data_IF_116061476102
#
_entry.id   IF_116061476102
#
_cell.length_a   1.000
_cell.length_b   1.000
_cell.length_c   1.000
_cell.angle_alpha   90.00
_cell.angle_beta   90.00
_cell.angle_gamma   90.00
#
_symmetry.space_group_name_H-M   'P 1'
#
loop_
_entity.id
_entity.type
_entity.pdbx_description
1 polymer ?
#
# COMPACT_ATOMS: atom_id res chain seq x y z
N UNK A 1 12.82 -16.90 49.21
CA UNK A 1 13.31 -14.92 49.65
C UNK A 1 13.34 -15.10 48.38
N UNK A 2 12.64 -14.75 47.16
CA UNK A 2 13.21 -13.60 46.21
C UNK A 2 12.02 -13.51 46.00
N UNK A 3 11.76 -11.83 45.33
CA UNK A 3 11.35 -10.21 45.75
C UNK A 3 10.10 -10.28 44.75
N UNK A 4 8.77 -10.45 44.95
CA UNK A 4 7.62 -10.18 44.82
C UNK A 4 7.64 -8.96 44.23
N UNK A 5 7.95 -8.12 42.93
CA UNK A 5 7.83 -6.80 43.06
C UNK A 5 8.24 -6.06 41.30
N UNK A 6 8.10 -7.27 40.70
CA UNK A 6 8.10 -6.66 38.66
C UNK A 6 6.46 -6.70 38.12
N UNK A 7 6.12 -5.69 37.51
CA UNK A 7 4.83 -6.01 36.77
C UNK A 7 5.17 -6.54 35.39
N UNK A 8 4.85 -8.16 35.16
CA UNK A 8 4.87 -8.54 33.93
C UNK A 8 4.28 -7.83 32.29
N UNK A 9 5.09 -7.49 31.99
CA UNK A 9 4.46 -6.99 30.57
C UNK A 9 4.20 -7.85 29.73
N UNK A 10 2.60 -8.02 29.77
CA UNK A 10 1.75 -9.30 28.84
C UNK A 10 2.44 -8.58 27.19
N UNK A 11 2.88 -9.04 26.77
CA UNK A 11 3.10 -8.92 24.99
C UNK A 11 2.27 -10.14 24.76
N UNK A 12 0.89 -9.34 23.99
CA UNK A 12 0.03 -10.15 23.73
C UNK A 12 0.97 -10.64 22.17
N UNK A 13 0.01 -12.17 21.79
CA UNK A 13 1.44 -12.36 20.59
C UNK A 13 0.41 -12.63 19.46
N UNK A 14 -0.82 -11.91 19.69
CA UNK A 14 -1.12 -11.84 17.99
C UNK A 14 -0.69 -10.49 16.89
N UNK A 15 0.32 -9.90 17.91
CA UNK A 15 1.51 -9.42 17.17
C UNK A 15 2.17 -9.93 16.44
N UNK A 16 2.78 -10.83 17.27
CA UNK A 16 3.97 -11.72 16.37
C UNK A 16 3.78 -12.74 15.26
N UNK A 17 2.94 -13.39 15.27
CA UNK A 17 1.76 -13.96 14.35
C UNK A 17 2.46 -12.88 13.36
N UNK A 18 1.74 -12.13 13.41
CA UNK A 18 1.82 -10.86 12.15
C UNK A 18 3.37 -10.38 11.81
N UNK A 19 4.27 -10.05 12.88
CA UNK A 19 5.56 -9.70 12.80
C UNK A 19 6.13 -10.53 11.89
N UNK A 20 6.08 -11.98 12.17
CA UNK A 20 6.55 -13.13 11.95
C UNK A 20 6.65 -13.19 10.34
N UNK A 21 5.12 -13.06 9.45
CA UNK A 21 4.95 -13.26 8.81
C UNK A 21 5.34 -11.95 7.54
N UNK A 22 5.51 -10.80 8.35
CA UNK A 22 6.64 -9.54 8.04
C UNK A 22 8.02 -10.00 8.18
N UNK A 23 8.35 -10.89 8.82
CA UNK A 23 10.46 -10.96 8.75
C UNK A 23 10.41 -11.60 7.80
N UNK A 24 9.83 -13.22 6.54
CA UNK A 24 9.77 -13.91 6.08
C UNK A 24 9.35 -13.13 4.75
N UNK A 25 10.06 -12.29 4.56
CA UNK A 25 9.94 -11.63 2.93
C UNK A 25 10.64 -10.10 3.02
N UNK A 26 12.17 -10.62 3.25
CA UNK A 26 13.06 -9.75 2.67
C UNK A 26 13.92 -10.78 1.76
N UNK A 27 12.86 -10.82 0.68
CA UNK A 27 12.93 -10.73 -1.24
C UNK A 27 13.49 -9.12 -1.07
N UNK A 28 14.67 -8.76 -1.74
CA UNK A 28 14.99 -7.53 -2.41
C UNK A 28 13.35 -7.23 -3.45
N UNK A 29 12.39 -6.03 -2.88
CA UNK A 29 11.84 -5.70 -3.69
C UNK A 29 12.83 -5.06 -4.76
N UNK A 30 13.49 -5.72 -5.52
CA UNK A 30 13.81 -5.34 -7.34
C UNK A 30 12.66 -4.59 -7.33
N UNK A 31 13.00 -3.27 -6.83
CA UNK A 31 11.88 -2.41 -7.78
C UNK A 31 12.29 -2.82 -9.03
N UNK A 32 11.31 -2.57 -9.94
CA UNK A 32 12.01 -2.52 -11.13
C UNK A 32 12.60 -1.13 -10.83
N UNK A 33 13.91 -0.80 -11.60
CA UNK A 33 13.65 0.20 -12.61
C UNK A 33 13.43 0.14 -13.62
N UNK A 34 12.34 0.69 -13.15
CA UNK A 34 11.38 1.45 -14.34
C UNK A 34 12.87 1.97 -14.94
N UNK A 35 13.48 1.60 -15.76
CA UNK A 35 13.84 2.05 -16.56
C UNK A 35 12.39 2.84 -17.58
N UNK A 36 12.42 3.89 -17.28
CA UNK A 36 11.32 5.17 -17.90
C UNK A 36 12.28 4.83 -19.08
N UNK A 37 11.88 4.18 -19.91
CA UNK A 37 11.87 4.40 -21.11
C UNK A 37 10.83 4.88 -21.98
N UNK A 38 11.60 6.09 -21.76
CA UNK A 38 10.54 7.27 -22.74
C UNK A 38 10.47 6.69 -23.84
N UNK A 39 9.61 6.04 -23.87
CA UNK A 39 9.46 5.11 -25.34
C UNK A 39 9.17 6.44 -25.83
N UNK A 40 9.95 6.95 -26.83
CA UNK A 40 9.94 7.85 -27.77
C UNK A 40 8.64 8.21 -28.28
N UNK A 41 7.16 8.31 -28.11
CA UNK A 41 5.90 7.98 -29.26
C UNK A 41 6.59 8.53 -30.72
N UNK A 42 6.31 7.78 -31.50
CA UNK A 42 6.18 7.97 -33.17
C UNK A 42 5.99 9.18 -33.41
N UNK A 43 5.07 9.95 -32.64
CA UNK A 43 4.90 11.60 -33.18
C UNK A 43 6.14 12.34 -32.67
N UNK A 44 6.76 11.99 -31.66
CA UNK A 44 7.97 12.65 -31.11
C UNK A 44 9.51 12.43 -32.27
N UNK A 45 9.49 11.32 -32.15
CA UNK A 45 10.91 10.77 -33.40
C UNK A 45 10.42 11.73 -34.23
N UNK A 46 9.37 11.56 -35.24
CA UNK A 46 9.10 12.03 -36.46
C UNK A 46 9.26 13.85 -36.25
N UNK A 47 8.84 14.54 -35.12
CA UNK A 47 9.55 15.43 -34.81
C UNK A 47 10.69 16.07 -34.96
N UNK A 48 11.19 14.88 -34.16
CA UNK A 48 12.98 15.38 -34.10
C UNK A 48 13.52 15.18 -36.06
N UNK A 49 12.96 14.36 -36.63
CA UNK A 49 13.44 14.46 -37.81
C UNK A 49 13.27 15.03 -38.36
N UNK A 50 12.17 16.22 -38.52
CA UNK A 50 11.99 17.71 -38.94
C UNK A 50 13.06 18.76 -38.52
N UNK A 51 12.97 18.63 -37.19
CA UNK A 51 13.90 19.30 -36.98
C UNK A 51 15.24 19.07 -37.45
N UNK A 52 15.99 17.42 -37.59
CA UNK A 52 16.75 17.75 -37.72
C UNK A 52 16.94 17.98 -39.61
N UNK A 53 15.98 17.76 -40.33
CA UNK A 53 16.24 18.14 -42.12
C UNK A 53 16.17 19.77 -41.94
N UNK A 54 15.72 20.61 -40.73
CA UNK A 54 15.48 21.99 -41.12
C UNK A 54 16.89 22.48 -41.08
N UNK A 55 17.78 22.39 -40.04
CA UNK A 55 19.05 22.39 -39.39
C UNK A 55 20.00 22.67 -40.58
N UNK A 56 19.90 22.06 -41.80
CA UNK A 56 20.77 21.99 -43.00
C UNK A 56 20.12 22.75 -43.86
N UNK A 57 19.08 23.14 -43.55
CA UNK A 57 18.29 24.27 -44.68
C UNK A 57 17.82 23.66 -45.47
N UNK A 58 17.18 22.63 -45.24
CA UNK A 58 15.91 22.11 -46.28
C UNK A 58 14.98 22.35 -46.19
N UNK A 59 14.19 22.40 -47.37
CA UNK A 59 12.90 23.18 -47.39
C UNK A 59 11.71 22.34 -46.36
N UNK A 60 10.42 23.22 -46.52
CA UNK A 60 9.48 22.07 -45.64
C UNK A 60 8.88 20.86 -46.52
N UNK A 61 9.12 21.69 -48.03
CA UNK A 61 8.56 20.15 -48.82
C UNK A 61 9.21 19.13 -48.84
N UNK A 62 10.73 19.31 -49.03
CA UNK A 62 11.61 18.32 -49.19
C UNK A 62 11.77 17.57 -47.99
N UNK A 63 11.26 18.43 -46.57
CA UNK A 63 11.21 17.54 -45.26
C UNK A 63 10.03 17.19 -45.63
N UNK A 64 8.78 17.71 -46.13
CA UNK A 64 7.17 16.37 -45.75
C UNK A 64 7.38 15.00 -46.67
N UNK A 65 8.02 15.08 -48.15
CA UNK A 65 8.56 13.98 -48.86
C UNK A 65 9.67 13.03 -47.74
N UNK A 66 10.38 13.42 -47.16
CA UNK A 66 11.06 12.80 -46.18
C UNK A 66 10.82 12.18 -45.26
N UNK A 67 9.77 12.81 -44.50
CA UNK A 67 8.78 11.93 -43.55
C UNK A 67 7.76 11.12 -44.08
N UNK A 68 7.17 11.20 -45.09
CA UNK A 68 6.02 10.61 -45.72
C UNK A 68 7.02 9.44 -45.94
N UNK A 69 8.29 9.16 -46.74
CA UNK A 69 8.95 8.36 -47.58
C UNK A 69 9.75 7.39 -46.11
N UNK A 70 10.05 7.84 -45.01
CA UNK A 70 10.42 7.29 -43.98
C UNK A 70 9.08 6.95 -42.62
N UNK A 71 8.26 7.65 -43.02
CA UNK A 71 6.86 6.97 -41.88
C UNK A 71 5.92 6.39 -42.61
N UNK A 72 5.48 6.28 -44.16
CA UNK A 72 4.78 5.87 -44.88
C UNK A 72 3.33 6.21 -44.13
N UNK A 73 2.55 4.93 -43.79
CA UNK A 73 1.36 5.25 -43.62
C UNK A 73 1.52 5.58 -41.91
N UNK A 74 1.94 5.62 -41.12
CA UNK A 74 1.99 6.69 -39.96
C UNK A 74 3.09 7.55 -40.11
N UNK A 75 3.23 8.78 -41.02
CA UNK A 75 3.51 9.88 -41.32
C UNK A 75 2.54 10.86 -41.02
N UNK A 76 3.04 11.94 -39.93
CA UNK A 76 2.79 13.11 -39.76
C UNK A 76 1.94 13.79 -41.48
N UNK A 77 0.88 14.47 -41.42
CA UNK A 77 0.36 15.34 -42.21
C UNK A 77 1.05 15.85 -42.27
N UNK A 78 0.69 16.53 -43.67
CA UNK A 78 1.26 17.84 -44.37
C UNK A 78 1.18 19.77 -43.29
N UNK A 79 -0.04 19.58 -42.83
CA UNK A 79 -0.62 20.64 -41.89
C UNK A 79 0.83 20.17 -40.85
N UNK A 80 0.32 19.06 -39.86
CA UNK A 80 1.45 18.89 -38.65
C UNK A 80 3.06 19.22 -39.36
N UNK A 81 3.65 18.54 -40.04
CA UNK A 81 4.71 18.86 -40.76
C UNK A 81 4.78 20.99 -40.59
N UNK A 82 4.25 21.33 -41.40
CA UNK A 82 4.51 22.55 -41.64
C UNK A 82 4.79 23.95 -40.65
N UNK A 83 3.51 23.19 -39.41
CA UNK A 83 3.74 23.90 -38.33
C UNK A 83 4.97 23.39 -37.15
N UNK A 84 5.46 22.12 -36.93
CA UNK A 84 6.45 21.84 -36.43
C UNK A 84 7.63 22.42 -37.50
N UNK A 85 7.80 22.25 -38.55
CA UNK A 85 9.33 22.88 -39.27
C UNK A 85 9.26 24.25 -39.31
N UNK A 86 7.89 25.29 -38.95
CA UNK A 86 8.17 26.62 -38.52
C UNK A 86 8.13 26.64 -37.09
N UNK A 87 7.78 25.99 -36.26
CA UNK A 87 8.12 26.64 -34.63
C UNK A 87 9.21 26.03 -34.37
N UNK A 88 10.31 25.03 -35.35
CA UNK A 88 11.54 24.74 -34.76
C UNK A 88 12.38 26.06 -35.95
N UNK A 89 11.96 26.41 -36.90
CA UNK A 89 11.93 27.73 -37.75
C UNK A 89 12.55 29.23 -36.82
N UNK A 90 11.43 29.18 -35.83
CA UNK A 90 11.19 29.90 -34.99
C UNK A 90 11.94 30.08 -33.60
N UNK A 91 12.69 28.88 -33.39
CA UNK A 91 13.77 29.08 -32.57
C UNK A 91 13.67 27.58 -31.12
N UNK A 92 12.21 26.99 -31.59
CA UNK A 92 11.81 26.14 -30.54
C UNK A 92 12.84 24.89 -30.36
N UNK A 93 13.42 24.32 -29.00
CA UNK A 93 14.42 23.16 -28.88
C UNK A 93 13.44 21.95 -28.59
N UNK A 94 11.97 22.13 -27.92
CA UNK A 94 11.55 20.58 -27.72
C UNK A 94 11.25 20.07 -28.90
N UNK A 95 11.09 18.82 -28.89
CA UNK A 95 10.53 18.04 -29.81
C UNK A 95 9.38 16.63 -29.41
N UNK A 96 8.46 17.40 -27.91
CA UNK A 96 7.22 17.09 -27.74
C UNK A 96 6.74 17.96 -27.95
N UNK A 97 4.91 17.82 -27.94
CA UNK A 97 4.40 18.79 -28.43
C UNK A 97 4.21 19.57 -26.62
N UNK A 98 4.15 20.65 -26.62
CA UNK A 98 3.68 21.35 -25.09
C UNK A 98 2.60 20.77 -25.14
N UNK A 99 2.35 21.03 -23.60
CA UNK A 99 1.30 20.79 -22.70
C UNK A 99 0.13 21.71 -23.34
N UNK A 100 -1.15 21.04 -23.46
CA UNK A 100 -2.47 21.10 -24.19
C UNK A 100 -2.98 22.10 -23.06
N UNK A 101 -2.98 23.62 -22.79
CA UNK A 101 -3.67 24.38 -21.40
C UNK A 101 -5.23 23.50 -22.38
N UNK A 102 -5.72 22.49 -21.54
CA UNK A 102 -7.10 22.20 -21.18
C UNK A 102 -7.81 23.51 -21.39
N UNK A 103 -9.43 23.21 -21.62
CA UNK A 103 -10.40 23.50 -21.15
C UNK A 103 -10.29 24.31 -19.47
N UNK A 104 -10.51 25.13 -19.21
CA UNK A 104 -10.18 25.76 -17.82
C UNK A 104 -11.55 24.57 -17.35
N UNK A 105 -11.13 24.00 -16.40
CA UNK A 105 -12.57 23.14 -15.53
C UNK A 105 -12.87 24.41 -14.81
N UNK A 106 -14.42 24.41 -15.24
CA UNK A 106 -14.97 25.75 -14.48
C UNK A 106 -15.85 24.99 -13.03
N UNK A 107 -15.56 23.88 -12.54
CA UNK A 107 -15.90 23.02 -11.63
C UNK A 107 -14.54 22.93 -10.76
N UNK A 108 -13.29 23.36 -11.23
CA UNK A 108 -11.80 22.91 -10.29
C UNK A 108 -11.18 24.67 -9.70
N UNK A 109 -11.95 25.46 -9.21
CA UNK A 109 -11.35 26.33 -8.84
C UNK A 109 -11.00 26.16 -6.95
N UNK A 110 -10.03 27.22 -6.83
CA UNK A 110 -9.47 27.14 -5.68
C UNK A 110 -10.70 27.11 -4.23
N UNK A 111 -11.64 27.86 -4.27
CA UNK A 111 -12.71 27.75 -3.65
C UNK A 111 -13.29 26.63 -3.10
N UNK A 112 -14.00 25.65 -4.66
CA UNK A 112 -14.81 24.59 -4.78
C UNK A 112 -13.40 23.45 -4.03
N UNK A 113 -12.02 23.35 -4.49
CA UNK A 113 -11.03 23.26 -3.80
C UNK A 113 -11.11 22.91 -1.81
N UNK A 114 -11.37 24.15 -1.46
CA UNK A 114 -11.70 24.13 0.07
C UNK A 114 -13.11 23.80 0.34
N UNK A 115 -14.07 24.27 -0.37
CA UNK A 115 -15.20 23.62 -0.34
C UNK A 115 -15.45 22.13 0.33
N UNK A 116 -14.76 21.62 -0.69
CA UNK A 116 -14.14 19.81 -0.67
C UNK A 116 -13.26 19.50 0.65
N UNK A 117 -12.62 20.50 0.74
CA UNK A 117 -11.71 20.31 2.16
C UNK A 117 -12.17 20.43 3.38
N UNK A 118 -13.40 21.52 3.60
CA UNK A 118 -13.73 21.76 5.09
C UNK A 118 -15.03 20.86 5.15
N UNK A 119 -15.48 20.24 3.81
CA UNK A 119 -16.55 19.15 4.47
C UNK A 119 -16.10 17.62 4.70
N UNK A 120 -14.68 17.70 4.17
CA UNK A 120 -13.95 16.51 4.89
C UNK A 120 -13.12 16.60 6.29
N UNK A 121 -12.75 17.81 6.72
CA UNK A 121 -12.54 18.12 8.27
C UNK A 121 -13.49 17.73 9.07
N UNK A 122 -14.84 17.93 8.90
CA UNK A 122 -16.13 18.22 9.45
C UNK A 122 -16.34 16.58 9.70
N UNK A 123 -15.69 15.59 9.17
CA UNK A 123 -16.23 13.95 8.88
C UNK A 123 -15.08 13.34 7.90
N UNK A 124 -14.22 13.10 8.23
CA UNK A 124 -13.16 12.24 7.28
C UNK A 124 -13.75 10.82 6.54
N UNK A 125 -14.77 10.29 7.46
CA UNK A 125 -14.91 9.17 7.34
C UNK A 125 -16.55 9.29 5.80
N UNK A 126 -16.36 9.86 5.08
CA UNK A 126 -17.15 10.43 4.32
C UNK A 126 -17.38 10.05 3.11
N UNK A 127 -18.60 8.93 2.39
CA UNK A 127 -18.31 8.47 0.91
C UNK A 127 -17.95 9.75 -0.32
N UNK A 128 -17.42 9.01 -0.94
CA UNK A 128 -17.04 9.95 -1.94
C UNK A 128 -18.83 10.65 -2.93
N UNK A 129 -19.71 9.36 -2.99
CA UNK A 129 -21.18 9.93 -3.05
C UNK A 129 -21.37 10.51 -2.35
N UNK A 130 -21.98 10.72 -0.90
CA UNK A 130 -22.17 11.53 0.19
C UNK A 130 -21.90 12.82 -0.04
N UNK A 131 -20.22 13.27 0.17
CA UNK A 131 -19.35 14.66 -0.10
C UNK A 131 -19.32 15.02 -1.99
N UNK A 132 -20.14 14.06 -2.43
CA UNK A 132 -21.05 14.72 -4.23
C UNK A 132 -22.16 15.51 -3.93
N UNK A 133 -23.60 14.96 -3.10
CA UNK A 133 -24.50 14.98 -2.71
C UNK A 133 -24.13 16.00 -1.86
N UNK A 134 -23.37 16.55 -0.98
CA UNK A 134 -23.15 17.53 0.08
C UNK A 134 -22.74 18.79 -0.55
N UNK A 135 -21.34 18.95 -1.52
CA UNK A 135 -20.90 19.62 -2.52
C UNK A 135 -21.80 20.22 -3.79
N UNK A 136 -22.51 19.65 -4.64
CA UNK A 136 -23.31 19.65 -5.11
C UNK A 136 -22.55 19.26 -6.53
N UNK A 137 -21.05 18.46 -6.45
CA UNK A 137 -20.26 18.05 -7.30
C UNK A 137 -20.28 16.85 -8.06
N UNK A 138 -20.08 16.81 -9.55
CA UNK A 138 -19.90 15.47 -9.71
C UNK A 138 -19.30 14.58 -8.75
N UNK A 139 -19.44 13.42 -9.06
CA UNK A 139 -18.38 12.19 -8.42
C UNK A 139 -16.94 12.33 -8.84
N UNK A 140 -16.62 12.37 -10.48
CA UNK A 140 -15.17 12.64 -10.98
C UNK A 140 -14.85 13.48 -10.69
N UNK A 141 -15.62 14.81 -10.29
CA UNK A 141 -14.77 16.62 -9.88
C UNK A 141 -13.82 15.86 -8.41
N UNK A 142 -14.70 15.05 -7.42
CA UNK A 142 -14.21 14.98 -6.10
C UNK A 142 -14.00 13.95 -6.04
N UNK A 143 -13.54 13.04 -6.71
CA UNK A 143 -12.31 11.82 -6.82
C UNK A 143 -10.85 12.59 -7.02
N UNK A 144 -11.30 13.62 -8.59
CA UNK A 144 -9.84 14.07 -9.20
C UNK A 144 -9.50 14.83 -7.84
N UNK A 145 -9.91 16.11 -7.21
CA UNK A 145 -10.57 16.88 -6.08
C UNK A 145 -9.53 16.14 -5.35
N UNK A 146 -9.97 14.79 -4.70
CA UNK A 146 -9.09 14.14 -3.24
C UNK A 146 -7.78 13.74 -4.00
N UNK A 147 -7.55 13.31 -5.01
CA UNK A 147 -6.31 12.62 -5.33
C UNK A 147 -5.10 13.51 -5.81
N UNK A 148 -5.99 14.27 -6.96
CA UNK A 148 -4.67 14.94 -7.40
C UNK A 148 -4.59 16.88 -6.91
N UNK A 149 -5.56 17.22 -6.54
CA UNK A 149 -5.26 18.67 -5.38
C UNK A 149 -5.03 18.40 -4.12
N UNK A 150 -5.22 17.47 -3.67
CA UNK A 150 -5.46 17.31 -2.21
C UNK A 150 -4.10 16.05 -1.57
N UNK A 151 -4.27 15.30 -2.54
CA UNK A 151 -2.95 14.17 -2.49
C UNK A 151 -3.49 13.15 -1.62
N UNK A 152 -4.86 13.18 -1.50
CA UNK A 152 -5.85 12.19 -0.35
C UNK A 152 -5.78 10.74 -0.56
N UNK A 153 -5.73 9.96 0.25
CA UNK A 153 -5.55 8.16 -0.16
C UNK A 153 -6.87 8.17 1.01
N UNK A 154 -7.88 6.64 -0.30
CA UNK A 154 -8.84 6.67 0.78
C UNK A 154 -8.08 5.01 1.96
N UNK A 155 -8.20 5.02 2.70
CA UNK A 155 -7.22 4.09 3.76
C UNK A 155 -8.20 3.47 4.28
N UNK A 156 -8.50 1.79 4.61
CA UNK A 156 -9.11 1.18 5.46
C UNK A 156 -8.05 1.84 7.16
N UNK A 157 -8.66 1.58 8.44
CA UNK A 157 -8.45 1.37 9.03
C UNK A 157 -8.09 0.14 10.03
N UNK A 158 -6.59 0.59 10.54
CA UNK A 158 -6.02 -0.95 10.79
C UNK A 158 -7.13 -1.05 12.58
N UNK A 159 -7.07 -2.99 11.85
CA UNK A 159 -6.96 -3.57 13.36
C UNK A 159 -6.54 -3.04 14.67
N UNK A 160 -6.83 -2.70 15.69
CA UNK A 160 -6.06 -2.38 16.81
C UNK A 160 -6.41 -3.20 17.77
N UNK A 161 -5.84 -4.00 18.60
CA UNK A 161 -6.74 -5.09 20.01
C UNK A 161 -7.16 -3.85 20.76
N UNK A 162 -6.64 -3.18 21.13
CA UNK A 162 -7.65 -2.10 22.43
C UNK A 162 -7.30 -1.03 22.18
N UNK A 163 -8.38 -0.45 22.25
CA UNK A 163 -8.07 1.14 22.72
C UNK A 163 -7.69 1.82 24.43
N UNK A 164 -5.79 2.17 24.82
CA UNK A 164 -5.63 2.51 25.80
C UNK A 164 -6.17 3.67 26.13
N UNK A 165 -6.20 3.73 27.75
CA UNK A 165 -6.26 4.76 28.48
C UNK A 165 -4.99 5.75 28.30
N UNK A 166 -5.21 6.73 28.83
CA UNK A 166 -3.59 7.46 29.23
C UNK A 166 -2.52 6.95 30.38
N UNK A 167 -2.71 6.70 31.15
CA UNK A 167 -2.44 5.63 32.14
C UNK A 167 -1.86 4.52 31.60
N UNK A 168 -2.65 3.75 30.60
CA UNK A 168 -2.07 2.97 30.21
C UNK A 168 -0.88 2.71 29.14
N UNK A 169 -1.00 4.09 28.77
CA UNK A 169 0.20 4.43 27.46
C UNK A 169 1.37 5.16 28.45
N UNK A 170 1.05 5.69 29.57
CA UNK A 170 2.50 6.07 30.26
C UNK A 170 2.66 4.94 30.90
N UNK A 171 2.12 3.95 31.46
CA UNK A 171 2.94 2.34 32.17
C UNK A 171 3.65 1.82 30.98
N UNK A 172 3.34 2.05 29.55
CA UNK A 172 3.64 1.09 28.14
C UNK A 172 4.68 2.02 28.22
N UNK A 173 5.15 3.30 27.71
CA UNK A 173 5.96 4.40 27.40
C UNK A 173 7.06 3.61 28.57
N UNK A 174 7.16 3.83 29.52
CA UNK A 174 7.54 3.53 30.63
C UNK A 174 8.46 1.83 30.98
N UNK A 175 8.00 0.96 30.41
CA UNK A 175 7.85 -0.27 30.55
C UNK A 175 8.72 -0.23 29.30
N UNK A 176 8.46 0.11 28.26
CA UNK A 176 9.41 0.29 26.96
C UNK A 176 10.59 1.07 27.26
N UNK A 177 10.60 2.42 27.75
CA UNK A 177 12.08 2.81 27.74
C UNK A 177 13.03 2.41 28.71
N UNK A 178 12.35 1.35 30.00
CA UNK A 178 13.43 0.46 30.74
C UNK A 178 13.88 -0.70 29.88
N UNK A 179 13.15 -1.42 28.96
CA UNK A 179 13.33 -2.63 28.74
C UNK A 179 14.93 -1.83 27.30
N UNK A 180 14.57 -0.77 26.93
CA UNK A 180 14.99 -0.04 25.40
C UNK A 180 16.37 -0.08 26.26
N UNK A 181 16.49 0.55 27.56
CA UNK A 181 17.81 0.69 28.29
C UNK A 181 18.97 -0.23 28.02
N UNK A 182 17.93 -1.46 29.25
CA UNK A 182 18.43 -2.82 29.23
C UNK A 182 19.18 -3.70 27.72
N UNK A 183 18.49 -3.29 26.94
CA UNK A 183 19.10 -3.46 25.43
C UNK A 183 20.23 -2.80 25.20
N UNK A 184 20.61 -1.72 25.18
CA UNK A 184 21.18 -0.80 25.44
C UNK A 184 22.57 -0.72 26.14
N UNK A 185 22.29 -1.56 27.47
CA UNK A 185 23.52 -1.70 28.65
C UNK A 185 24.37 -3.04 28.09
N UNK A 186 23.40 -4.11 27.57
CA UNK A 186 23.96 -5.11 27.86
C UNK A 186 23.50 -5.86 26.34
N UNK A 187 24.07 -6.52 25.07
CA UNK A 187 24.34 -6.75 23.62
C UNK A 187 23.44 -8.31 24.07
N UNK A 188 23.82 -8.81 25.33
CA UNK A 188 23.42 -10.03 25.11
C UNK A 188 22.05 -10.18 26.12
N UNK A 189 21.84 -9.31 26.18
CA UNK A 189 19.94 -9.25 26.73
C UNK A 189 18.99 -9.98 26.64
N UNK A 190 18.99 -9.55 25.29
CA UNK A 190 17.95 -10.26 24.42
C UNK A 190 18.37 -11.43 24.19
N UNK A 191 19.42 -12.64 24.25
CA UNK A 191 20.01 -13.79 24.61
C UNK A 191 19.47 -14.27 25.40
N UNK A 192 19.30 -13.92 26.82
CA UNK A 192 18.93 -14.41 27.70
C UNK A 192 16.89 -14.13 28.09
N UNK A 193 16.39 -13.52 27.13
CA UNK A 193 14.91 -13.69 26.92
C UNK A 193 14.49 -15.15 26.48
N UNK A 194 13.82 -15.58 27.46
CA UNK A 194 12.79 -16.87 27.53
C UNK A 194 11.30 -15.87 27.32
N UNK A 195 10.50 -16.47 26.59
CA UNK A 195 9.32 -15.80 25.65
C UNK A 195 8.23 -17.13 25.48
N UNK A 196 7.28 -16.77 26.06
CA UNK A 196 5.88 -17.88 25.77
C UNK A 196 4.25 -17.12 25.94
N UNK A 197 3.40 -17.51 25.11
CA UNK A 197 2.05 -17.36 25.32
C UNK A 197 1.49 -18.49 24.94
N UNK A 198 0.07 -18.62 25.22
CA UNK A 198 -0.88 -19.05 24.56
C UNK A 198 -1.92 -18.95 23.28
N UNK A 199 -1.98 -19.70 22.37
CA UNK A 199 -2.45 -19.83 20.99
C UNK A 199 -3.52 -20.69 20.83
N UNK A 200 -4.79 -20.37 20.65
CA UNK A 200 -5.91 -20.97 20.22
C UNK A 200 -5.55 -21.43 19.32
N UNK A 201 -5.77 -23.13 19.01
CA UNK A 201 -5.50 -23.49 17.55
C UNK A 201 -6.99 -24.36 16.74
N UNK A 202 -7.32 -24.23 16.02
CA UNK A 202 -8.64 -24.35 15.33
C UNK A 202 -8.06 -25.99 14.37
N UNK A 203 -8.85 -26.60 14.84
CA UNK A 203 -8.55 -27.60 13.65
C UNK A 203 -8.70 -27.77 12.26
N UNK A 204 -9.27 -26.63 11.95
CA UNK A 204 -9.52 -25.73 10.48
C UNK A 204 -9.93 -24.72 10.47
N UNK A 205 -8.55 -23.73 10.14
CA UNK A 205 -8.54 -22.42 9.88
C UNK A 205 -10.16 -21.94 8.80
N UNK A 206 -10.72 -20.57 8.74
CA UNK A 206 -12.04 -20.51 7.75
C UNK A 206 -10.85 -19.55 7.09
N UNK A 207 -10.59 -20.33 5.56
CA UNK A 207 -10.45 -19.51 4.93
C UNK A 207 -10.89 -18.37 4.29
N UNK A 208 -10.26 -16.89 4.64
CA UNK A 208 -11.54 -15.74 4.19
C UNK A 208 -11.79 -15.78 2.87
N UNK A 209 -12.87 -14.79 2.80
CA UNK A 209 -13.52 -14.83 1.29
C UNK A 209 -12.66 -14.60 0.28
N UNK A 210 -11.70 -14.38 0.69
CA UNK A 210 -10.62 -13.73 0.09
C UNK A 210 -9.48 -14.93 -0.87
N UNK A 211 -9.56 -15.87 0.30
CA UNK A 211 -8.10 -17.17 -0.31
C UNK A 211 -8.61 -18.61 -1.34
N UNK A 212 -9.89 -18.04 -1.77
CA UNK A 212 -10.44 -19.12 -2.98
C UNK A 212 -10.91 -18.15 -4.02
N UNK A 213 -9.74 -16.88 -4.20
CA UNK A 213 -9.96 -16.10 -5.51
C UNK A 213 -9.43 -17.21 -6.79
N UNK A 214 -10.27 -17.48 -7.78
CA UNK A 214 -10.32 -18.20 -8.77
C UNK A 214 -10.43 -17.07 -10.22
N UNK A 215 -9.59 -17.03 -11.36
CA UNK A 215 -9.86 -16.54 -12.33
C UNK A 215 -11.56 -17.31 -13.71
N UNK A 216 -11.83 -16.17 -13.88
CA UNK A 216 -13.05 -16.76 -14.14
C UNK A 216 -13.03 -15.92 -16.27
N UNK A 217 -13.78 -16.79 -16.84
CA UNK A 217 -14.21 -16.68 -18.11
C UNK A 217 -15.59 -15.88 -17.82
N UNK A 218 -15.82 -15.19 -18.40
CA UNK A 218 -17.25 -14.61 -18.68
C UNK A 218 -18.54 -15.94 -19.36
N UNK A 219 -19.38 -15.77 -18.11
CA UNK A 219 -20.65 -17.15 -18.29
C UNK A 219 -20.55 -17.89 -17.66
N UNK A 220 -19.01 -18.19 -16.61
CA UNK A 220 -18.76 -19.58 -15.85
C UNK A 220 -19.77 -19.21 -14.06
N UNK A 221 -20.39 -20.05 -14.15
CA UNK A 221 -20.98 -20.03 -12.68
C UNK A 221 -19.84 -19.84 -10.88
N UNK A 222 -20.54 -18.87 -10.38
CA UNK A 222 -19.50 -18.30 -9.05
C UNK A 222 -19.78 -19.54 -8.73
N UNK A 223 -18.12 -20.38 -7.58
CA UNK A 223 -17.76 -21.10 -7.25
C UNK A 223 -18.83 -20.78 -5.92
N UNK A 224 -19.70 -21.83 -5.27
CA UNK A 224 -20.40 -21.97 -4.09
C UNK A 224 -19.37 -22.54 -2.66
N UNK A 225 -18.89 -21.83 -2.14
CA UNK A 225 -18.65 -22.12 -0.74
C UNK A 225 -19.62 -22.54 0.50
N UNK A 226 -20.01 -23.17 0.64
CA UNK A 226 -20.87 -23.63 2.00
C UNK A 226 -20.53 -23.01 3.33
N UNK A 227 -21.03 -22.19 3.98
CA UNK A 227 -21.35 -21.79 5.25
C UNK A 227 -19.88 -22.82 6.05
N UNK A 228 -19.07 -22.87 6.32
CA UNK A 228 -18.06 -23.41 6.98
C UNK A 228 -18.18 -22.51 8.51
N UNK A 229 -19.39 -23.27 9.56
CA UNK A 229 -19.09 -22.75 10.84
C UNK A 229 -17.60 -23.42 11.43
N UNK A 230 -17.03 -22.35 12.44
CA UNK A 230 -15.84 -22.41 12.77
C UNK A 230 -15.91 -23.84 13.49
N UNK A 231 -15.01 -25.17 13.43
CA UNK A 231 -15.24 -26.23 13.91
C UNK A 231 -15.13 -25.87 15.95
N UNK A 232 -16.09 -26.88 16.24
CA UNK A 232 -16.06 -26.78 17.55
C UNK A 232 -15.28 -26.95 18.40
N UNK A 233 -13.82 -27.80 17.85
CA UNK A 233 -12.81 -27.53 18.67
C UNK A 233 -11.70 -26.99 18.43
N UNK A 234 -11.37 -25.87 19.55
CA UNK A 234 -10.38 -25.09 19.86
C UNK A 234 -9.30 -26.00 20.84
N UNK A 235 -7.97 -26.11 20.63
CA UNK A 235 -6.93 -26.57 21.46
C UNK A 235 -5.94 -25.48 21.61
N UNK A 236 -5.47 -25.14 22.58
CA UNK A 236 -4.92 -24.61 23.70
C UNK A 236 -3.70 -24.67 23.57
N UNK A 237 -2.85 -24.09 22.88
CA UNK A 237 -1.49 -24.19 22.30
C UNK A 237 -0.57 -23.56 23.03
N UNK A 238 0.61 -23.92 24.07
CA UNK A 238 0.86 -23.01 24.84
C UNK A 238 2.78 -23.08 24.26
N UNK A 239 3.20 -21.83 23.97
CA UNK A 239 4.47 -22.11 23.55
C UNK A 239 5.48 -21.24 24.27
N UNK A 240 7.04 -21.72 24.25
CA UNK A 240 7.83 -20.89 25.31
C UNK A 240 9.16 -20.77 23.94
N UNK A 241 9.98 -19.94 23.78
CA UNK A 241 10.84 -19.92 22.89
C UNK A 241 11.90 -18.64 23.31
N UNK A 242 12.93 -19.01 22.58
CA UNK A 242 14.05 -18.18 22.85
C UNK A 242 14.11 -17.75 21.90
N UNK A 243 16.14 -16.67 21.61
CA UNK A 243 16.91 -16.59 20.65
C UNK A 243 17.31 -17.72 19.69
N UNK A 244 16.98 -18.80 20.07
CA UNK A 244 17.70 -19.93 19.38
C UNK A 244 16.62 -20.70 18.72
N UNK A 245 15.43 -20.89 19.18
CA UNK A 245 14.34 -20.98 18.89
C UNK A 245 13.50 -21.78 19.91
N UNK A 246 12.19 -22.65 19.44
CA UNK A 246 10.99 -23.54 20.45
C UNK A 246 12.00 -24.17 21.25
N UNK A 247 11.92 -23.79 22.57
CA UNK A 247 12.22 -24.17 24.26
C UNK A 247 11.47 -25.29 24.21
N UNK A 248 9.80 -25.07 24.52
CA UNK A 248 9.04 -26.22 24.82
C UNK A 248 7.52 -25.69 24.09
N UNK A 249 6.89 -26.61 24.03
CA UNK A 249 5.57 -26.83 23.53
C UNK A 249 4.60 -27.39 24.04
N UNK A 250 3.31 -27.01 24.63
CA UNK A 250 2.36 -28.44 24.84
C UNK A 250 0.76 -28.20 24.45
N UNK A 251 0.03 -29.11 24.39
CA UNK A 251 -1.04 -28.72 24.04
C UNK A 251 -1.92 -29.14 25.19
N UNK A 252 -2.70 -28.16 25.10
CA UNK A 252 -3.65 -28.62 26.47
C UNK A 252 -4.62 -29.51 25.50
N UNK A 253 -4.96 -30.39 26.48
CA UNK A 253 -6.16 -31.36 26.86
C UNK A 253 -7.73 -30.78 26.14
N UNK A 254 -8.34 -31.62 24.87
CA UNK A 254 -8.94 -31.17 24.49
C UNK A 254 -10.73 -30.61 25.53
N UNK A 255 -11.04 -29.57 25.91
CA UNK A 255 -12.34 -29.14 26.75
C UNK A 255 -11.28 -28.65 27.81
N UNK A 256 -9.82 -28.19 27.85
CA UNK A 256 -9.26 -28.06 29.06
C UNK A 256 -8.83 -25.94 28.71
N UNK A 257 -9.22 -25.10 29.68
CA UNK A 257 -8.27 -23.72 29.45
C UNK A 257 -7.09 -23.68 30.05
N UNK A 258 -6.20 -22.89 29.67
CA UNK A 258 -4.97 -22.03 30.13
C UNK A 258 -5.13 -21.88 31.63
N UNK A 259 -5.82 -22.70 33.06
CA UNK A 259 -5.93 -21.78 33.67
C UNK A 259 -4.46 -22.38 34.53
N UNK A 260 -4.68 -22.21 36.27
CA UNK A 260 -3.39 -21.69 36.92
C UNK A 260 -2.69 -23.12 37.19
N UNK A 261 -3.88 -24.36 37.34
CA UNK A 261 -2.63 -25.65 37.89
C UNK A 261 -2.61 -25.99 36.60
N UNK A 262 -2.43 -25.40 35.13
CA UNK A 262 -2.14 -25.77 33.71
C UNK A 262 -0.40 -25.58 33.90
N UNK A 263 -0.49 -23.87 33.96
CA UNK A 263 0.47 -23.33 34.17
C UNK A 263 1.80 -23.88 35.24
N UNK A 264 0.86 -24.35 36.35
CA UNK A 264 2.55 -24.75 37.42
C UNK A 264 2.69 -25.95 36.76
N UNK A 265 1.92 -26.77 35.65
CA UNK A 265 2.22 -28.29 35.33
C UNK A 265 3.23 -28.09 34.18
N UNK A 266 3.17 -26.99 33.45
CA UNK A 266 3.87 -26.65 32.32
C UNK A 266 5.10 -26.33 32.55
N UNK A 267 5.04 -25.36 33.45
CA UNK A 267 6.61 -24.38 34.07
C UNK A 267 7.25 -25.27 34.35
N UNK A 268 6.88 -26.61 35.69
CA UNK A 268 7.73 -27.66 36.45
C UNK A 268 8.16 -28.57 35.72
#
# INVERSE_FOLDING_TARGET
MCDLGRPCACINYSLLHRLLSHWQSDKPVVVPLVHVALTMTEKVQQSMCIKFCQKPGQSCSETYDMIQKAFGNKAMGCTQVKEWFRQFKKGRKSAKSDERSGSPSTSRNQLVIDKVCFAMLDNRRIIIRELSDKVGLPFASIQSILTEDLGMKHISAKFVPKLLTLQQEEIHLAVATDLLQCVDQDANFMRTIITGDESCVYRYSMKTKAQPLQWKTPGSLRPKKTHQVQSKVEVILTLFLNHEGIIQHQYAPDGQTANKEYHIKVLH
#
